data_IF_925931796797
#
_entry.id   IF_925931796797
#
_cell.length_a   1.000
_cell.length_b   1.000
_cell.length_c   1.000
_cell.angle_alpha   90.00
_cell.angle_beta   90.00
_cell.angle_gamma   90.00
#
_symmetry.space_group_name_H-M   'P 1'
#
loop_
_entity.id
_entity.type
_entity.pdbx_description
1 polymer ?
#
# COMPACT_ATOMS: atom_id res chain seq x y z
N UNK A 1 -4.42 -1.81 15.99
CA UNK A 1 -6.19 -2.17 15.27
C UNK A 1 -6.12 -1.31 13.66
N UNK A 2 -5.72 -1.94 12.49
CA UNK A 2 -6.57 -1.43 11.50
C UNK A 2 -7.86 -1.21 11.14
N UNK A 3 -8.03 -0.20 9.99
CA UNK A 3 -9.17 -0.32 9.44
C UNK A 3 -9.18 0.16 8.15
N UNK A 4 -10.17 -0.32 7.52
CA UNK A 4 -10.32 -0.08 6.12
C UNK A 4 -11.29 0.95 6.08
N UNK A 5 -11.11 2.32 4.99
CA UNK A 5 -12.25 3.43 4.55
C UNK A 5 -12.30 3.05 3.29
N UNK A 6 -13.48 2.65 2.61
CA UNK A 6 -13.43 2.73 1.08
C UNK A 6 -13.88 4.35 0.83
N UNK A 7 -13.43 4.40 -0.50
CA UNK A 7 -13.41 5.58 -1.23
C UNK A 7 -13.36 5.61 -2.43
N UNK A 8 -14.48 5.85 -3.26
CA UNK A 8 -15.03 5.37 -4.65
C UNK A 8 -14.93 4.36 -5.26
N UNK A 9 -13.58 3.69 -5.48
CA UNK A 9 -13.41 1.99 -6.00
C UNK A 9 -12.06 1.84 -5.23
N UNK A 10 -11.57 2.29 -4.24
CA UNK A 10 -10.66 1.62 -3.59
C UNK A 10 -11.02 1.79 -2.01
N UNK A 11 -9.54 0.99 -1.19
CA UNK A 11 -9.94 0.97 0.48
C UNK A 11 -8.52 1.85 0.99
N UNK A 12 -9.08 2.85 2.05
CA UNK A 12 -8.09 3.17 2.51
C UNK A 12 -7.69 2.71 3.70
N UNK A 13 -6.06 2.24 4.09
CA UNK A 13 -5.73 1.82 5.28
C UNK A 13 -5.67 2.66 6.09
N UNK A 14 -6.03 2.62 7.53
CA UNK A 14 -5.48 3.29 8.64
C UNK A 14 -5.32 2.61 9.35
N UNK A 15 -4.27 3.40 10.15
CA UNK A 15 -3.23 2.93 11.48
C UNK A 15 -3.95 3.17 12.30
N UNK A 16 -3.76 2.83 13.88
CA UNK A 16 -4.12 2.47 15.16
C UNK A 16 -4.70 4.44 15.29
N UNK A 17 -3.66 5.34 14.61
CA UNK A 17 -4.11 7.00 14.85
C UNK A 17 -5.45 7.30 13.88
N UNK A 18 -5.89 6.53 13.01
CA UNK A 18 -6.52 6.96 11.68
C UNK A 18 -5.55 7.63 10.81
N UNK A 19 -4.44 7.41 10.76
CA UNK A 19 -3.61 7.70 9.49
C UNK A 19 -3.42 7.06 8.81
N UNK A 20 -4.08 7.34 7.28
CA UNK A 20 -3.30 6.89 5.82
C UNK A 20 -2.07 6.55 6.06
N UNK A 21 -2.06 5.23 6.14
CA UNK A 21 -0.73 4.09 5.45
C UNK A 21 -0.31 3.68 4.11
N UNK A 22 -1.94 3.76 3.70
CA UNK A 22 -2.02 2.90 2.18
C UNK A 22 -3.35 2.73 1.79
N UNK A 23 -3.38 2.00 0.41
CA UNK A 23 -4.37 1.46 -0.08
C UNK A 23 -4.55 0.47 -0.78
N UNK A 24 -5.78 0.11 -0.54
CA UNK A 24 -5.91 -1.72 -1.26
C UNK A 24 -7.21 -0.93 -2.06
N UNK A 25 -6.36 -1.58 -3.55
CA UNK A 25 -7.06 -1.50 -4.90
C UNK A 25 -7.78 -2.88 -5.54
N UNK A 26 -8.87 -3.29 -5.08
CA UNK A 26 -9.42 -4.73 -5.25
C UNK A 26 -8.95 -4.95 -6.60
N UNK A 27 -8.87 -6.30 -6.86
CA UNK A 27 -9.14 -7.06 -8.74
C UNK A 27 -10.59 -7.25 -8.59
N UNK A 28 -11.33 -6.03 -9.42
CA UNK A 28 -12.59 -6.24 -9.78
C UNK A 28 -12.42 -7.16 -11.03
N UNK A 29 -11.42 -7.57 -11.91
CA UNK A 29 -11.51 -8.56 -13.22
C UNK A 29 -11.26 -7.92 -14.43
N UNK A 30 -12.15 -8.41 -14.99
CA UNK A 30 -12.20 -7.26 -16.76
C UNK A 30 -13.14 -6.66 -17.08
N UNK A 31 -13.11 -5.90 -15.98
CA UNK A 31 -14.20 -4.65 -16.17
C UNK A 31 -14.07 -3.41 -16.59
N UNK A 32 -12.43 -3.23 -16.61
CA UNK A 32 -11.80 -1.58 -17.29
C UNK A 32 -12.41 -1.53 -18.94
N UNK A 33 -12.10 -2.42 -19.37
CA UNK A 33 -12.19 -2.38 -20.94
C UNK A 33 -13.60 -1.61 -20.94
N UNK A 34 -14.75 -1.87 -20.53
CA UNK A 34 -16.10 -1.43 -20.11
C UNK A 34 -16.48 -0.12 -20.06
N UNK A 35 -17.14 0.70 -21.05
CA UNK A 35 -17.92 1.83 -20.97
C UNK A 35 -18.46 2.38 -19.74
N UNK A 36 -19.02 1.43 -19.01
CA UNK A 36 -19.50 1.26 -17.40
C UNK A 36 -18.91 0.92 -16.65
N UNK A 37 -17.52 0.49 -16.41
CA UNK A 37 -16.62 -0.02 -15.30
C UNK A 37 -17.11 0.88 -13.82
N UNK A 38 -17.19 2.00 -13.94
CA UNK A 38 -17.62 2.14 -12.57
C UNK A 38 -19.02 1.71 -11.84
N UNK A 39 -19.89 1.94 -12.93
CA UNK A 39 -21.13 1.38 -12.51
C UNK A 39 -21.11 -0.44 -11.88
N UNK A 40 -20.23 -0.77 -12.43
CA UNK A 40 -20.10 -2.25 -12.45
C UNK A 40 -19.54 -2.37 -10.84
N UNK A 41 -18.28 -2.13 -10.51
CA UNK A 41 -17.49 -1.57 -9.47
C UNK A 41 -18.61 -1.01 -8.04
N UNK A 42 -19.41 -0.39 -8.43
CA UNK A 42 -20.35 0.20 -7.53
C UNK A 42 -21.36 -1.03 -6.99
N UNK A 43 -21.86 -1.77 -8.50
CA UNK A 43 -22.99 -3.03 -8.47
C UNK A 43 -21.82 -3.90 -7.46
N UNK A 44 -20.54 -4.41 -7.54
CA UNK A 44 -20.02 -5.70 -7.11
C UNK A 44 -19.88 -5.32 -5.59
N UNK A 45 -19.61 -4.04 -4.93
CA UNK A 45 -19.05 -4.17 -3.58
C UNK A 45 -20.88 -3.63 -3.52
N UNK A 46 -22.04 -3.29 -3.61
CA UNK A 46 -22.99 -3.09 -3.02
C UNK A 46 -23.72 -4.62 -2.72
N UNK A 47 -23.59 -5.97 -4.02
CA UNK A 47 -23.61 -6.94 -3.30
C UNK A 47 -22.13 -7.76 -3.14
N UNK A 48 -21.16 -7.16 -2.17
CA UNK A 48 -20.51 -7.58 -2.00
C UNK A 48 -19.98 -9.02 -2.58
N UNK A 49 -19.86 -8.70 -4.03
CA UNK A 49 -19.17 -9.89 -4.36
C UNK A 49 -17.32 -10.15 -4.35
N UNK A 50 -17.34 -11.21 -4.76
CA UNK A 50 -16.04 -12.43 -3.92
C UNK A 50 -15.25 -11.88 -4.98
N UNK A 51 -13.65 -11.33 -4.28
CA UNK A 51 -12.33 -11.04 -4.59
C UNK A 51 -11.54 -12.15 -4.56
N UNK A 52 -10.28 -12.02 -5.36
CA UNK A 52 -9.23 -13.16 -4.71
C UNK A 52 -8.06 -12.58 -4.29
N UNK A 53 -8.41 -11.40 -4.12
CA UNK A 53 -6.82 -10.32 -3.78
C UNK A 53 -7.02 -8.73 -4.61
N UNK A 54 -6.25 -8.14 -4.83
CA UNK A 54 -5.87 -6.58 -5.42
C UNK A 54 -4.15 -6.10 -5.27
N UNK A 55 -4.13 -5.04 -5.77
CA UNK A 55 -3.15 -4.19 -5.51
C UNK A 55 -2.90 -3.39 -4.14
N UNK A 56 -2.06 -4.00 -3.50
CA UNK A 56 -1.54 -2.59 -2.45
C UNK A 56 -0.37 -1.68 -2.43
N UNK A 57 -0.89 -0.34 -2.49
CA UNK A 57 0.09 1.04 -2.34
C UNK A 57 0.06 1.56 -1.16
N UNK A 58 1.54 1.09 -0.64
CA UNK A 58 1.64 2.25 0.53
C UNK A 58 3.12 2.37 0.54
N UNK A 59 3.56 3.51 1.45
CA UNK A 59 4.97 4.50 1.56
C UNK A 59 6.29 3.26 1.82
N UNK A 60 7.21 3.60 0.38
CA UNK A 60 8.25 2.67 0.89
C UNK A 60 9.11 3.64 1.23
N UNK A 61 9.79 4.81 1.33
CA UNK A 61 10.56 5.42 2.34
C UNK A 61 10.53 6.61 1.50
N UNK A 62 10.90 7.28 3.26
CA UNK A 62 10.94 8.87 2.94
C UNK A 62 12.39 9.32 3.01
N UNK A 63 12.81 9.83 2.32
CA UNK A 63 14.34 10.27 1.58
C UNK A 63 14.71 11.55 3.21
N UNK A 64 14.13 12.48 3.31
CA UNK A 64 14.61 13.74 4.22
C UNK A 64 15.32 14.11 3.87
N UNK A 65 15.44 14.55 2.40
CA UNK A 65 16.39 15.31 1.54
C UNK A 65 15.63 16.34 0.45
N UNK A 66 14.73 16.32 0.44
CA UNK A 66 13.84 16.92 -0.70
C UNK A 66 12.80 17.84 -0.14
N UNK A 67 13.06 18.44 0.90
CA UNK A 67 12.15 19.69 1.09
C UNK A 67 12.39 21.05 0.64
N UNK A 68 11.37 21.90 0.38
CA UNK A 68 11.77 23.41 0.01
C UNK A 68 12.48 23.77 1.52
N UNK A 69 13.29 24.65 1.32
CA UNK A 69 14.34 25.53 2.38
C UNK A 69 15.22 24.30 2.98
N UNK A 70 15.38 22.51 2.58
CA UNK A 70 16.38 22.44 3.48
C UNK A 70 17.82 22.68 3.58
N UNK A 71 18.26 22.72 4.70
CA UNK A 71 19.47 23.58 4.96
C UNK A 71 20.51 22.39 6.36
N UNK A 72 21.29 21.41 5.82
CA UNK A 72 21.47 20.46 6.38
C UNK A 72 23.45 20.26 6.41
N UNK A 73 23.81 19.92 7.13
CA UNK A 73 25.32 19.66 7.12
C UNK A 73 25.53 18.03 6.51
N UNK A 74 26.76 18.14 6.39
CA UNK A 74 26.84 16.59 5.42
C UNK A 74 27.29 15.33 6.41
N UNK A 75 27.14 15.70 7.64
CA UNK A 75 27.05 14.43 8.31
C UNK A 75 25.52 14.02 8.18
N UNK A 76 24.84 15.14 8.22
CA UNK A 76 22.82 14.82 8.25
C UNK A 76 22.60 14.29 7.14
N UNK A 77 23.31 15.12 6.20
CA UNK A 77 23.21 14.43 5.00
C UNK A 77 23.01 12.92 4.11
N UNK A 78 24.32 12.26 5.25
CA UNK A 78 25.32 11.25 4.73
C UNK A 78 24.87 10.02 5.49
N UNK A 79 23.79 10.66 7.12
CA UNK A 79 23.23 9.88 7.94
C UNK A 79 21.68 9.26 7.15
N UNK A 80 21.06 10.35 6.72
CA UNK A 80 19.93 10.24 5.95
C UNK A 80 19.80 8.98 4.42
N UNK A 81 21.27 9.85 3.92
CA UNK A 81 21.42 7.96 2.53
C UNK A 81 21.22 6.94 3.59
N UNK A 82 22.32 6.78 4.38
CA UNK A 82 22.03 5.55 5.18
C UNK A 82 21.17 4.89 5.61
N UNK A 83 20.68 5.82 6.33
CA UNK A 83 19.09 5.61 6.64
C UNK A 83 17.96 4.85 5.55
N UNK A 84 18.14 5.66 4.62
CA UNK A 84 17.33 5.19 3.62
C UNK A 84 17.91 4.29 2.64
N UNK A 85 18.81 4.07 2.97
CA UNK A 85 20.29 2.53 2.23
C UNK A 85 19.07 1.32 3.28
N UNK A 86 18.82 1.26 4.69
CA UNK A 86 19.36 0.45 5.28
C UNK A 86 17.75 0.12 5.24
N UNK A 87 16.62 0.95 5.14
CA UNK A 87 15.69 0.86 4.72
C UNK A 87 15.21 0.03 3.66
N UNK A 88 15.84 0.47 2.67
CA UNK A 88 15.43 -0.02 1.57
C UNK A 88 15.98 -1.93 1.02
N UNK A 89 16.87 -2.12 1.86
CA UNK A 89 17.70 -3.65 2.08
C UNK A 89 16.09 -4.06 3.15
N UNK A 90 15.52 -3.81 3.93
CA UNK A 90 14.59 -4.26 4.36
C UNK A 90 13.20 -4.85 3.31
N UNK A 91 13.24 -3.45 2.64
CA UNK A 91 12.14 -3.83 1.70
C UNK A 91 12.70 -5.33 0.44
N UNK A 92 13.56 -4.71 0.38
CA UNK A 92 14.34 -6.17 -0.72
C UNK A 92 13.86 -7.44 0.01
N UNK A 93 14.73 -7.77 1.61
CA UNK A 93 14.64 -8.97 2.00
C UNK A 93 12.97 -9.17 2.08
N UNK A 94 12.15 -8.70 1.93
CA UNK A 94 10.64 -8.60 2.21
C UNK A 94 10.12 -8.93 0.99
N UNK A 95 10.46 -8.36 -0.12
CA UNK A 95 9.99 -9.22 -1.03
C UNK A 95 10.27 -9.83 -1.79
N UNK A 96 12.00 -10.25 -1.64
CA UNK A 96 12.47 -11.67 -1.72
C UNK A 96 11.47 -12.66 -1.18
N UNK A 97 11.29 -12.60 0.65
CA UNK A 97 10.46 -13.57 0.87
C UNK A 97 9.02 -13.81 0.57
N UNK A 98 8.36 -12.80 0.31
CA UNK A 98 6.99 -12.99 -0.28
C UNK A 98 6.90 -13.77 -1.92
N UNK A 99 7.93 -13.56 -2.09
CA UNK A 99 8.24 -13.75 -3.95
C UNK A 99 7.52 -13.13 -4.49
N UNK A 100 7.20 -11.67 -4.52
CA UNK A 100 6.50 -10.78 -5.15
C UNK A 100 7.14 -10.23 -6.05
N UNK A 101 7.67 -10.81 -7.36
CA UNK A 101 8.50 -10.04 -8.49
C UNK A 101 7.53 -9.51 -8.91
N UNK A 102 6.11 -8.87 -9.14
CA UNK A 102 5.70 -7.58 -9.76
C UNK A 102 5.80 -6.51 -8.67
N UNK A 103 6.17 -5.45 -8.66
CA UNK A 103 6.07 -4.20 -7.98
C UNK A 103 6.32 -3.10 -8.78
N UNK A 104 5.70 -2.17 -8.79
CA UNK A 104 6.26 -1.52 -9.18
C UNK A 104 6.98 0.11 -8.10
N UNK A 105 7.75 0.91 -7.93
CA UNK A 105 7.79 2.21 -7.13
C UNK A 105 7.63 3.66 -7.96
N UNK A 106 6.67 4.62 -7.33
CA UNK A 106 6.16 5.55 -7.44
C UNK A 106 6.59 6.99 -6.81
N UNK A 107 6.30 8.08 -7.01
CA UNK A 107 6.49 9.29 -6.44
C UNK A 107 5.08 9.28 -5.46
N UNK A 108 5.29 9.67 -4.64
CA UNK A 108 4.46 10.05 -3.52
C UNK A 108 3.12 11.33 -4.31
N UNK A 109 2.08 11.12 -4.42
CA UNK A 109 1.27 12.22 -5.31
C UNK A 109 1.31 13.37 -3.94
N UNK A 110 1.21 13.03 -2.80
CA UNK A 110 0.98 13.80 -1.13
C UNK A 110 2.54 14.54 -0.85
N UNK A 111 3.78 13.62 -1.35
CA UNK A 111 5.12 14.41 -0.40
C UNK A 111 5.94 13.83 -1.25
N UNK A 112 6.63 14.94 -2.01
CA UNK A 112 7.68 15.09 -2.66
C UNK A 112 8.57 14.43 -2.51
N UNK A 113 9.06 14.53 -1.09
CA UNK A 113 9.95 13.40 -0.89
C UNK A 113 9.73 11.86 0.03
N UNK A 114 8.76 11.52 -0.83
CA UNK A 114 8.39 10.00 -0.63
C UNK A 114 7.89 9.27 -1.97
N UNK A 115 9.16 7.78 -1.73
CA UNK A 115 8.41 7.04 -2.69
C UNK A 115 7.62 6.42 -2.24
N UNK A 116 6.44 5.46 -2.97
CA UNK A 116 5.68 4.66 -2.41
C UNK A 116 5.76 3.20 -3.46
N UNK A 117 5.48 1.96 -3.00
CA UNK A 117 5.31 0.94 -3.37
C UNK A 117 4.32 -0.25 -3.68
N UNK A 118 3.80 -0.53 -4.83
CA UNK A 118 2.58 -0.73 -5.09
C UNK A 118 2.93 -2.31 -5.77
N UNK A 119 2.24 -3.37 -5.17
CA UNK A 119 2.34 -5.30 -5.40
C UNK A 119 0.99 -5.48 -5.37
N UNK A 120 0.95 -6.88 -5.86
CA UNK A 120 0.28 -7.51 -5.86
C UNK A 120 -0.37 -8.65 -4.77
N UNK A 121 -1.47 -8.87 -3.83
CA UNK A 121 -1.56 -9.62 -3.06
C UNK A 121 -3.10 -10.23 -3.51
N UNK A 122 -2.90 -11.66 -2.66
CA UNK A 122 -3.55 -12.80 -2.79
C UNK A 122 -4.28 -12.85 -1.64
N UNK A 123 -5.83 -13.07 -1.72
CA UNK A 123 -5.81 -13.72 -0.32
C UNK A 123 -6.21 -15.13 -0.43
N UNK A 124 -6.40 -15.64 1.06
CA UNK A 124 -6.11 -17.25 1.36
C UNK A 124 -7.83 -17.83 0.36
N UNK A 125 -8.37 -17.03 -0.13
CA UNK A 125 -10.00 -17.37 -0.30
C UNK A 125 -10.42 -16.17 -0.87
N UNK A 126 -11.47 -16.75 -1.64
CA UNK A 126 -12.65 -15.95 -2.55
C UNK A 126 -13.12 -15.00 -1.40
N UNK A 127 -13.02 -13.90 -1.14
CA UNK A 127 -13.47 -12.66 -0.06
C UNK A 127 -14.26 -11.84 -0.92
N UNK A 128 -15.45 -11.38 0.34
CA UNK A 128 -16.67 -10.97 -0.40
C UNK A 128 -15.79 -9.33 -0.45
N UNK A 129 -16.07 -8.27 -1.36
CA UNK A 129 -15.98 -7.20 -1.13
C UNK A 129 -16.66 -5.94 0.00
N UNK A 130 -16.11 -6.62 1.47
CA UNK A 130 -16.73 -6.43 2.67
C UNK A 130 -15.81 -5.89 3.27
N UNK A 131 -15.75 -4.63 3.89
CA UNK A 131 -14.45 -4.09 5.09
C UNK A 131 -13.87 -5.42 6.06
N UNK A 132 -14.84 -5.76 6.50
CA UNK A 132 -14.44 -6.18 7.57
C UNK A 132 -13.40 -7.64 6.87
N UNK A 133 -13.96 -8.51 5.94
CA UNK A 133 -13.48 -9.44 5.75
C UNK A 133 -12.71 -9.67 4.80
N UNK A 134 -12.22 -8.40 3.58
CA UNK A 134 -10.89 -7.55 3.29
C UNK A 134 -9.82 -7.72 4.66
N UNK A 135 -10.43 -6.86 5.73
CA UNK A 135 -8.92 -6.27 6.09
C UNK A 135 -8.45 -8.14 7.18
N UNK A 136 -9.46 -8.89 7.34
CA UNK A 136 -9.30 -9.92 7.99
C UNK A 136 -7.57 -10.84 7.02
N UNK A 137 -8.09 -10.70 5.55
CA UNK A 137 -7.12 -10.82 4.39
C UNK A 137 -5.88 -10.35 4.91
N UNK A 138 -5.74 -9.01 4.71
CA UNK A 138 -4.80 -7.98 4.88
C UNK A 138 -4.19 -7.80 6.58
N UNK A 139 -4.68 -7.85 7.38
CA UNK A 139 -4.39 -7.48 8.72
C UNK A 139 -2.62 -7.86 8.93
N UNK A 140 -2.83 -9.85 8.10
CA UNK A 140 -1.35 -10.28 8.76
C UNK A 140 -0.24 -9.72 7.96
N UNK A 141 -0.84 -9.24 6.58
CA UNK A 141 0.64 -8.66 5.56
C UNK A 141 1.00 -7.16 6.58
N UNK A 142 -0.01 -6.62 7.06
CA UNK A 142 0.08 -4.85 7.85
C UNK A 142 0.83 -5.42 9.19
N UNK A 143 0.35 -6.30 10.11
CA UNK A 143 1.49 -6.64 11.20
C UNK A 143 2.51 -7.32 10.96
N UNK A 144 3.00 -7.79 10.00
CA UNK A 144 4.31 -8.39 9.42
C UNK A 144 4.93 -6.86 9.13
N UNK A 145 4.51 -5.87 8.21
CA UNK A 145 5.31 -4.46 8.14
C UNK A 145 5.60 -3.82 9.29
N UNK A 146 4.70 -3.54 10.71
CA UNK A 146 5.14 -2.96 11.42
C UNK A 146 6.21 -3.77 12.61
N UNK A 147 6.21 -5.15 12.45
CA UNK A 147 7.20 -5.97 12.83
C UNK A 147 8.34 -5.90 12.49
N UNK A 148 8.54 -5.69 11.11
CA UNK A 148 10.01 -5.64 10.53
C UNK A 148 10.48 -4.19 10.60
N UNK A 149 9.42 -3.17 11.02
CA UNK A 149 9.80 -1.70 10.90
C UNK A 149 9.64 -1.38 9.40
N UNK A 150 9.00 -1.75 8.78
CA UNK A 150 8.40 -0.79 6.92
C UNK A 150 7.65 0.03 7.33
N UNK A 151 7.00 -0.25 7.91
CA UNK A 151 5.69 0.87 8.38
C UNK A 151 5.78 1.74 9.72
#
# INVERSE_FOLDING_TARGET
MWKLDFDEEYFKILDSKNLVTGYFDPDYGDIFSKDNSAEIVLQMIKNHDNILGGLVMIPLVKFGLFTPDLDIDIDTLESNVDRVKLHLQKWKDFISQTNNTIHSIHLSHTDQDMLTITFPIKFSKPTPLDKSEILKELAPLFDSFTKLNLL
#
